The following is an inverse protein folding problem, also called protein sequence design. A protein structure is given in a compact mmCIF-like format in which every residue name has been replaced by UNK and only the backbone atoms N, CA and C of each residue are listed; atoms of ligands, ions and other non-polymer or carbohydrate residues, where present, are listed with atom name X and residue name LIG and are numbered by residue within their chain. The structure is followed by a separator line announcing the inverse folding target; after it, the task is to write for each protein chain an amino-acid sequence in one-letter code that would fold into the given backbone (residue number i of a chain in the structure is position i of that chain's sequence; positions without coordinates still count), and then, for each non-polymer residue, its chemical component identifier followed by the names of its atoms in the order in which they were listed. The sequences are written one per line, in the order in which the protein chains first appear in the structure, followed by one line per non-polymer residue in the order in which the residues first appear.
data_IF_434968110014
#
_entry.id   IF_434968110014
#
_cell.length_a   1.000
_cell.length_b   1.000
_cell.length_c   1.000
_cell.angle_alpha   90.00
_cell.angle_beta   90.00
_cell.angle_gamma   90.00
#
_symmetry.space_group_name_H-M   'P 1'
#
loop_
_entity.id
_entity.type
_entity.pdbx_description
1 polymer ?
#
# COMPACT_ATOMS: atom_id res chain seq x y z
N UNK A 1 -9.12 -30.57 11.08
CA UNK A 1 -9.42 -28.78 11.31
C UNK A 1 -8.52 -27.93 10.98
N UNK A 2 -7.41 -28.19 9.75
CA UNK A 2 -6.56 -27.49 8.99
C UNK A 2 -6.80 -27.71 7.75
N UNK A 3 -7.88 -28.55 7.33
CA UNK A 3 -7.86 -28.41 5.31
C UNK A 3 -9.25 -27.57 5.35
N UNK A 4 -10.34 -28.09 6.09
CA UNK A 4 -11.78 -27.27 6.45
C UNK A 4 -11.33 -25.61 6.58
N UNK A 5 -10.30 -25.23 7.20
CA UNK A 5 -10.29 -23.79 7.46
C UNK A 5 -9.52 -23.25 6.58
N UNK A 6 -8.44 -24.17 5.49
CA UNK A 6 -7.99 -23.84 4.12
C UNK A 6 -8.67 -23.37 3.22
N UNK A 7 -9.92 -24.48 3.21
CA UNK A 7 -10.96 -24.21 1.89
C UNK A 7 -11.60 -23.31 2.18
N UNK A 8 -12.21 -22.45 3.67
CA UNK A 8 -12.88 -21.62 3.58
C UNK A 8 -12.09 -20.40 3.52
N UNK A 9 -10.95 -20.38 3.44
CA UNK A 9 -10.23 -19.09 3.12
C UNK A 9 -10.04 -18.92 1.89
N UNK A 10 -10.00 -19.79 0.84
CA UNK A 10 -9.68 -20.14 -0.42
C UNK A 10 -11.09 -19.38 -1.09
N UNK A 11 -12.22 -19.96 -0.57
CA UNK A 11 -13.68 -19.65 -1.34
C UNK A 11 -13.77 -17.89 -0.42
N UNK A 12 -13.33 -17.86 0.64
CA UNK A 12 -13.43 -16.18 0.73
C UNK A 12 -12.25 -15.29 -0.09
N UNK A 13 -11.47 -15.57 -0.54
CA UNK A 13 -10.58 -14.89 -1.63
C UNK A 13 -11.44 -14.97 -2.70
N UNK A 14 -11.78 -16.05 -3.00
CA UNK A 14 -12.63 -16.07 -4.50
C UNK A 14 -13.96 -15.31 -4.44
N UNK A 15 -14.52 -15.55 -3.53
CA UNK A 15 -15.61 -14.37 -3.54
C UNK A 15 -15.66 -13.09 -2.86
N UNK A 16 -14.41 -12.87 -1.98
CA UNK A 16 -14.07 -11.08 -2.01
C UNK A 16 -13.60 -10.67 -3.34
N UNK A 17 -13.05 -11.33 -4.27
CA UNK A 17 -12.68 -10.79 -5.90
C UNK A 17 -13.80 -10.73 -6.73
N UNK A 18 -14.71 -11.02 -6.35
CA UNK A 18 -15.66 -11.75 -7.60
C UNK A 18 -16.24 -10.42 -7.07
N UNK A 19 -16.73 -9.86 -5.68
CA UNK A 19 -17.79 -8.94 -5.29
C UNK A 19 -17.28 -7.55 -5.76
N UNK A 20 -15.60 -7.67 -5.90
CA UNK A 20 -14.70 -6.38 -6.00
C UNK A 20 -14.86 -5.73 -7.66
N UNK A 21 -15.10 -7.17 -8.42
CA UNK A 21 -15.73 -6.69 -9.67
C UNK A 21 -16.78 -6.45 -9.82
N UNK A 22 -17.69 -7.47 -9.45
CA UNK A 22 -19.53 -6.64 -9.30
C UNK A 22 -19.44 -5.21 -8.87
N UNK A 23 -19.31 -4.65 -7.88
CA UNK A 23 -18.63 -3.53 -7.20
C UNK A 23 -18.75 -2.18 -7.86
N UNK A 24 -17.79 -3.08 -9.32
CA UNK A 24 -17.12 -1.74 -10.36
C UNK A 24 -18.44 -1.39 -11.02
N UNK A 25 -19.39 -2.15 -11.07
CA UNK A 25 -20.11 -2.08 -11.58
C UNK A 25 -21.79 -1.32 -11.37
N UNK A 26 -22.31 -0.70 -11.94
CA UNK A 26 -23.08 -0.11 -11.53
C UNK A 26 -24.75 -0.78 -10.97
N UNK A 27 -25.32 -0.19 -9.73
CA UNK A 27 -25.71 -1.12 -9.38
C UNK A 27 -27.68 -1.70 -10.01
N UNK A 28 -28.28 -1.30 -11.09
CA UNK A 28 -28.53 -1.54 -11.87
C UNK A 28 -28.38 -2.21 -12.60
N UNK A 29 -26.98 -2.69 -13.29
CA UNK A 29 -26.34 -3.61 -13.67
C UNK A 29 -25.60 -5.01 -13.18
N UNK A 30 -25.40 -5.02 -11.58
CA UNK A 30 -25.30 -6.24 -10.47
C UNK A 30 -26.02 -7.61 -11.07
N UNK A 31 -25.41 -8.52 -11.30
CA UNK A 31 -26.64 -9.47 -11.50
C UNK A 31 -27.13 -10.20 -9.60
N UNK A 32 -28.43 -10.85 -10.15
CA UNK A 32 -29.38 -10.79 -8.99
C UNK A 32 -28.56 -12.12 -7.84
N UNK A 33 -27.11 -12.84 -8.27
CA UNK A 33 -26.31 -13.21 -7.35
C UNK A 33 -25.79 -12.36 -6.72
N UNK A 34 -25.51 -11.70 -6.72
CA UNK A 34 -24.82 -10.33 -6.42
C UNK A 34 -24.89 -10.32 -4.89
N UNK A 35 -26.14 -10.52 -4.29
CA UNK A 35 -26.17 -10.21 -2.83
C UNK A 35 -26.39 -11.82 -2.12
N UNK A 36 -26.69 -12.82 -2.89
CA UNK A 36 -26.14 -14.20 -2.30
C UNK A 36 -24.53 -14.13 -2.17
N UNK A 37 -23.56 -13.59 -3.47
CA UNK A 37 -22.23 -13.78 -2.78
C UNK A 37 -22.00 -12.74 -1.51
N UNK A 38 -22.41 -11.96 -1.11
CA UNK A 38 -21.77 -11.32 -0.42
C UNK A 38 -22.36 -11.33 1.21
N UNK A 39 -23.78 -12.59 1.36
CA UNK A 39 -24.08 -12.72 2.48
C UNK A 39 -23.04 -14.49 2.68
N UNK A 40 -22.96 -14.79 1.33
CA UNK A 40 -22.01 -16.10 1.85
C UNK A 40 -20.68 -15.45 1.69
N UNK A 41 -19.81 -14.58 1.47
CA UNK A 41 -18.63 -14.09 1.93
C UNK A 41 -18.74 -13.88 3.35
N UNK A 42 -19.51 -12.67 3.75
CA UNK A 42 -19.76 -12.92 5.05
C UNK A 42 -19.45 -13.91 5.88
N UNK A 43 -20.77 -14.39 5.46
CA UNK A 43 -20.69 -15.90 6.69
C UNK A 43 -19.36 -16.79 6.64
N UNK A 44 -18.87 -16.56 5.39
CA UNK A 44 -17.51 -17.25 5.49
C UNK A 44 -16.28 -16.79 6.59
N UNK A 45 -16.50 -15.05 6.09
CA UNK A 45 -15.77 -14.13 7.24
C UNK A 45 -15.70 -14.61 8.69
N UNK A 46 -16.83 -14.45 8.81
CA UNK A 46 -17.29 -14.79 10.67
C UNK A 46 -16.70 -15.95 11.10
N UNK A 47 -16.75 -17.48 10.38
CA UNK A 47 -16.38 -18.82 10.44
C UNK A 47 -14.99 -18.36 10.91
N UNK A 48 -14.15 -17.75 9.51
CA UNK A 48 -12.61 -17.99 9.37
C UNK A 48 -12.14 -16.66 10.71
N UNK A 49 -12.83 -15.71 11.15
CA UNK A 49 -12.59 -15.00 12.10
C UNK A 49 -12.58 -15.78 13.63
N UNK A 50 -13.77 -16.84 13.56
CA UNK A 50 -13.82 -17.48 14.84
C UNK A 50 -12.59 -18.65 15.04
N UNK A 51 -12.56 -19.04 13.86
CA UNK A 51 -11.34 -19.80 13.74
C UNK A 51 -10.34 -20.01 13.51
N UNK A 52 -9.39 -18.85 12.93
CA UNK A 52 -8.46 -18.27 13.09
C UNK A 52 -7.84 -17.06 13.95
N UNK A 53 -6.98 -17.38 14.82
CA UNK A 53 -6.08 -15.77 15.37
C UNK A 53 -5.67 -14.90 14.20
N UNK A 54 -4.58 -15.47 13.17
CA UNK A 54 -4.43 -14.77 12.33
C UNK A 54 -5.00 -14.42 11.19
N UNK A 55 -6.40 -14.71 10.85
CA UNK A 55 -7.23 -14.19 9.90
C UNK A 55 -8.20 -12.95 11.08
N UNK A 56 -8.11 -13.14 12.25
CA UNK A 56 -8.52 -11.90 13.33
C UNK A 56 -7.64 -10.94 13.29
N UNK A 57 -6.41 -11.09 12.94
CA UNK A 57 -4.92 -10.07 12.78
C UNK A 57 -5.00 -9.17 11.89
N UNK A 58 -5.52 -10.49 10.50
CA UNK A 58 -5.25 -9.42 9.00
C UNK A 58 -6.74 -8.49 9.00
N UNK A 59 -7.74 -8.87 10.29
CA UNK A 59 -9.07 -8.36 10.07
C UNK A 59 -8.54 -7.28 10.93
N UNK A 60 -8.19 -6.90 11.86
CA UNK A 60 -8.14 -5.91 13.05
C UNK A 60 -6.84 -4.99 12.18
N UNK A 61 -6.10 -4.93 11.42
CA UNK A 61 -5.04 -4.69 10.65
C UNK A 61 -6.34 -3.65 9.87
N UNK A 62 -6.97 -3.98 9.05
CA UNK A 62 -7.95 -3.19 8.15
C UNK A 62 -8.88 -2.35 8.74
N UNK A 63 -9.10 -2.84 10.21
CA UNK A 63 -9.81 -1.59 10.76
C UNK A 63 -8.64 -0.98 11.41
N UNK A 64 -7.71 0.04 11.06
CA UNK A 64 -6.65 0.23 11.65
C UNK A 64 -6.75 1.83 11.45
N UNK A 65 -7.05 2.62 12.07
CA UNK A 65 -7.29 3.95 12.30
C UNK A 65 -5.57 5.00 11.84
N UNK A 66 -5.86 5.91 10.82
CA UNK A 66 -4.76 6.64 10.97
C UNK A 66 -4.33 7.12 12.51
N UNK A 67 -4.64 7.57 13.32
CA UNK A 67 -4.52 7.89 14.71
C UNK A 67 -3.86 6.89 15.19
N UNK A 68 -3.75 5.29 15.81
CA UNK A 68 -3.64 4.44 15.73
C UNK A 68 -1.79 4.41 15.62
N UNK A 69 -1.87 4.60 13.86
CA UNK A 69 -0.33 4.45 13.38
C UNK A 69 0.26 6.05 14.31
N UNK A 70 -0.53 7.04 13.99
CA UNK A 70 0.15 8.31 14.62
C UNK A 70 0.69 8.30 15.81
N UNK A 71 -0.12 7.67 16.84
CA UNK A 71 0.66 6.97 18.01
C UNK A 71 1.41 6.10 18.59
N UNK A 72 2.01 4.89 17.35
CA UNK A 72 3.09 4.50 16.75
C UNK A 72 4.47 5.02 16.51
N UNK A 73 4.44 6.39 15.91
CA UNK A 73 5.12 7.02 15.26
C UNK A 73 6.14 7.90 16.00
N UNK A 74 7.46 7.98 15.96
CA UNK A 74 8.01 8.77 16.92
C UNK A 74 8.29 10.48 16.89
N UNK A 75 9.03 11.05 16.86
CA UNK A 75 8.48 12.48 16.41
C UNK A 75 9.55 12.56 15.02
N UNK A 76 10.52 11.96 15.03
CA UNK A 76 11.88 12.17 13.27
C UNK A 76 10.91 10.87 12.49
N UNK A 77 9.75 10.51 13.10
CA UNK A 77 9.05 9.12 11.76
C UNK A 77 8.07 9.60 11.23
N UNK A 78 7.71 9.04 9.93
CA UNK A 78 6.64 9.42 9.07
C UNK A 78 6.56 7.68 8.54
N UNK A 79 5.11 7.68 8.34
CA UNK A 79 4.52 6.36 7.33
C UNK A 79 3.68 7.36 6.12
N UNK A 80 3.25 6.72 5.30
CA UNK A 80 3.09 7.06 3.76
C UNK A 80 3.00 5.77 3.37
N UNK A 81 1.48 6.06 2.82
CA UNK A 81 0.64 5.19 2.30
C UNK A 81 0.36 5.37 0.81
N UNK A 82 0.91 5.01 -0.07
CA UNK A 82 0.56 5.58 -1.52
C UNK A 82 -0.71 4.19 -1.45
N UNK A 83 -1.63 5.36 -2.30
CA UNK A 83 -3.22 5.14 -3.30
C UNK A 83 -3.10 5.18 -4.55
N UNK A 84 -3.65 4.04 -5.07
CA UNK A 84 -3.87 4.17 -6.58
C UNK A 84 -5.18 3.79 -6.91
N UNK A 85 -5.62 4.52 -7.57
CA UNK A 85 -7.35 4.68 -7.72
C UNK A 85 -7.95 5.31 -8.94
N UNK A 86 -8.40 4.85 -10.01
CA UNK A 86 -9.51 5.33 -10.55
C UNK A 86 -10.38 7.07 -10.32
N UNK A 87 -9.74 7.46 -11.56
CA UNK A 87 -10.21 8.88 -11.73
C UNK A 87 -11.37 9.15 -11.69
N UNK A 88 -12.14 10.07 -11.10
CA UNK A 88 -13.64 10.18 -11.09
C UNK A 88 -13.79 11.89 -11.84
N UNK A 89 -14.62 12.06 -13.17
CA UNK A 89 -14.67 13.23 -13.11
C UNK A 89 -16.40 13.46 -13.67
N UNK A 90 -17.20 13.32 -12.97
CA UNK A 90 -18.66 13.56 -13.41
C UNK A 90 -19.01 11.84 -13.90
N UNK A 91 -18.17 11.30 -14.71
CA UNK A 91 -18.09 9.90 -15.00
C UNK A 91 -16.30 9.03 -14.68
N UNK A 92 -16.54 8.02 -14.78
CA UNK A 92 -15.10 7.09 -14.21
C UNK A 92 -14.57 7.65 -15.65
N UNK A 93 -12.99 7.51 -15.74
CA UNK A 93 -11.94 7.55 -17.15
C UNK A 93 -11.43 6.68 -16.51
N UNK A 94 -10.85 6.43 -17.76
CA UNK A 94 -9.72 5.38 -17.52
C UNK A 94 -8.41 5.70 -16.83
N UNK A 95 -8.04 7.45 -16.00
CA UNK A 95 -7.53 7.63 -15.55
C UNK A 95 -6.81 6.94 -14.52
N UNK A 96 -5.85 6.22 -14.11
CA UNK A 96 -5.13 5.61 -12.49
C UNK A 96 -4.65 6.57 -12.01
N UNK A 97 -4.78 7.26 -10.97
CA UNK A 97 -4.47 8.68 -10.28
C UNK A 97 -3.11 7.99 -9.44
N UNK A 98 -2.35 7.97 -8.82
CA UNK A 98 -1.31 7.90 -7.59
C UNK A 98 -1.84 9.12 -6.68
N UNK A 99 -1.72 8.66 -5.23
CA UNK A 99 -1.51 9.76 -3.95
C UNK A 99 -1.10 8.86 -2.80
N UNK A 100 -0.39 9.98 -2.26
CA UNK A 100 0.08 9.71 -0.84
C UNK A 100 -0.53 10.13 0.06
N UNK A 101 -1.16 9.24 1.45
CA UNK A 101 -1.65 9.65 2.33
C UNK A 101 -0.13 9.42 3.55
N UNK A 102 0.16 10.57 4.04
CA UNK A 102 0.98 10.75 5.02
C UNK A 102 1.15 11.49 6.28
N UNK A 103 1.43 10.36 7.39
CA UNK A 103 1.32 10.60 8.78
C UNK A 103 2.65 10.71 9.68
N UNK A 104 2.46 11.99 9.99
CA UNK A 104 3.80 12.17 11.49
C UNK A 104 3.33 12.32 12.28
N UNK A 105 3.95 12.18 13.87
CA UNK A 105 3.92 12.58 14.98
C UNK A 105 2.95 13.68 15.43
N UNK A 106 3.38 15.09 14.59
CA UNK A 106 2.97 15.67 14.81
C UNK A 106 1.82 16.73 13.88
N UNK A 107 1.06 15.16 12.90
CA UNK A 107 -0.23 16.07 12.16
C UNK A 107 -1.35 15.92 12.65
N UNK A 108 -2.10 17.13 12.20
CA UNK A 108 -3.03 17.12 13.03
C UNK A 108 -4.47 16.07 12.22
N UNK A 109 -4.32 16.04 10.83
CA UNK A 109 -4.77 15.25 10.11
C UNK A 109 -3.73 14.18 8.91
N UNK A 110 -3.85 13.53 8.46
CA UNK A 110 -2.93 12.51 7.45
C UNK A 110 -2.86 13.87 6.36
N UNK A 111 -2.26 13.93 5.78
CA UNK A 111 -1.74 14.36 4.86
C UNK A 111 -1.92 14.01 3.16
N UNK A 112 -2.70 14.27 2.21
CA UNK A 112 -3.07 13.99 1.29
C UNK A 112 -2.08 14.87 0.09
N UNK A 113 -1.08 14.51 -0.56
CA UNK A 113 0.03 14.68 -1.55
C UNK A 113 -0.25 13.67 -3.28
N UNK A 114 -0.82 14.61 -4.14
CA UNK A 114 -1.24 14.10 -5.03
C UNK A 114 0.18 14.25 -5.72
N UNK A 115 0.15 12.78 -6.67
CA UNK A 115 1.60 12.59 -7.03
C UNK A 115 1.74 12.49 -8.73
N UNK A 116 1.00 11.36 -9.32
CA UNK A 116 1.04 11.11 -10.77
C UNK A 116 0.04 10.11 -11.61
N UNK A 117 0.40 10.54 -12.67
CA UNK A 117 -1.32 9.48 -13.44
C UNK A 117 -0.65 8.57 -13.76
N UNK A 118 -0.84 7.25 -13.29
CA UNK A 118 -0.47 5.88 -13.83
C UNK A 118 0.47 5.98 -15.49
N UNK A 119 -0.04 6.70 -16.28
CA UNK A 119 0.49 6.42 -17.54
C UNK A 119 1.93 6.96 -17.49
N UNK A 120 2.24 7.48 -16.70
CA UNK A 120 3.39 8.15 -16.46
C UNK A 120 4.67 6.86 -16.43
N UNK A 121 4.20 6.11 -15.27
CA UNK A 121 4.96 5.73 -14.62
C UNK A 121 5.04 4.20 -15.82
N UNK A 122 4.02 4.08 -16.18
CA UNK A 122 4.42 2.93 -17.30
C UNK A 122 4.81 3.37 -18.51
N UNK A 123 5.05 4.45 -19.12
CA UNK A 123 5.93 5.32 -19.96
C UNK A 123 7.49 5.02 -19.64
N UNK A 124 7.60 5.10 -18.41
CA UNK A 124 8.90 5.29 -17.78
C UNK A 124 9.54 3.80 -17.78
N UNK A 125 8.60 3.03 -16.97
CA UNK A 125 9.03 1.12 -17.22
C UNK A 125 9.21 0.66 -18.95
N UNK A 126 7.98 1.28 -19.67
CA UNK A 126 8.06 0.98 -20.97
C UNK A 126 9.71 0.92 -21.83
N UNK A 127 10.08 2.43 -21.75
CA UNK A 127 11.36 2.88 -22.52
C UNK A 127 12.21 1.84 -22.02
N UNK A 128 12.16 0.76 -21.50
CA UNK A 128 13.13 0.14 -20.83
C UNK A 128 13.23 -1.66 -21.17
N UNK A 129 12.31 -1.41 -21.81
CA UNK A 129 11.73 -3.11 -22.09
C UNK A 129 12.82 -3.68 -23.06
N UNK A 130 13.05 -2.72 -23.95
CA UNK A 130 14.01 -2.86 -25.37
C UNK A 130 15.68 -3.44 -24.61
N UNK A 131 15.87 -2.64 -23.82
CA UNK A 131 17.26 -3.06 -23.78
C UNK A 131 17.73 -4.05 -22.47
N UNK A 132 17.99 -5.37 -23.53
CA UNK A 132 18.53 -6.78 -22.58
C UNK A 132 19.99 -6.50 -21.80
N UNK A 133 20.05 -6.34 -20.40
CA UNK A 133 20.66 -6.35 -19.49
C UNK A 133 20.77 -5.70 -18.65
N UNK A 134 21.54 -5.87 -17.59
CA UNK A 134 21.90 -5.29 -16.18
C UNK A 134 22.22 -3.59 -16.39
N UNK A 135 22.50 -3.02 -17.57
CA UNK A 135 22.11 -1.69 -18.16
C UNK A 135 20.43 -0.95 -17.68
N UNK A 136 19.83 -1.93 -18.13
CA UNK A 136 18.14 -1.71 -17.30
C UNK A 136 18.05 -1.47 -16.28
N UNK A 137 18.65 -1.90 -15.40
CA UNK A 137 18.49 -1.82 -14.20
C UNK A 137 18.77 -0.43 -13.18
N UNK A 138 20.22 0.11 -14.25
CA UNK A 138 21.05 1.24 -13.79
C UNK A 138 20.09 2.36 -14.35
N UNK A 139 20.01 2.29 -15.36
CA UNK A 139 18.72 3.61 -16.45
C UNK A 139 17.51 3.93 -15.37
N UNK A 140 17.07 3.07 -14.88
CA UNK A 140 15.88 3.35 -13.77
C UNK A 140 16.63 3.57 -12.29
N UNK A 141 17.23 3.29 -11.61
CA UNK A 141 17.66 3.61 -10.55
C UNK A 141 19.07 4.66 -11.09
N UNK A 142 20.05 4.87 -11.42
CA UNK A 142 20.51 6.28 -11.86
C UNK A 142 20.38 7.42 -12.52
N UNK A 143 18.62 7.29 -12.92
CA UNK A 143 17.90 8.47 -13.75
C UNK A 143 17.03 8.95 -12.19
N UNK A 144 16.93 10.46 -12.41
CA UNK A 144 15.93 11.20 -11.85
C UNK A 144 14.44 10.88 -11.74
N UNK A 145 14.05 10.21 -13.09
CA UNK A 145 12.73 10.13 -13.57
C UNK A 145 12.01 9.37 -12.64
N UNK A 146 12.13 8.43 -12.18
CA UNK A 146 10.89 7.46 -11.25
C UNK A 146 11.37 7.91 -9.84
N UNK A 147 11.94 8.94 -9.33
CA UNK A 147 12.19 9.62 -8.25
C UNK A 147 11.48 10.74 -8.21
N UNK A 148 11.36 11.41 -9.63
CA UNK A 148 10.92 12.55 -9.70
C UNK A 148 9.12 12.32 -9.32
N UNK A 149 9.02 11.37 -9.66
CA UNK A 149 7.49 10.89 -9.46
C UNK A 149 7.34 10.51 -8.30
N UNK A 150 7.28 10.11 -7.32
CA UNK A 150 7.43 9.59 -6.40
C UNK A 150 8.82 10.16 -5.23
N UNK A 151 9.56 10.78 -5.08
CA UNK A 151 10.32 11.56 -3.60
C UNK A 151 9.96 12.83 -3.75
N UNK A 152 10.17 13.42 -5.01
CA UNK A 152 10.22 14.69 -5.13
C UNK A 152 8.67 15.47 -4.78
N UNK A 153 7.39 15.02 -5.16
CA UNK A 153 6.59 15.74 -4.21
C UNK A 153 6.45 15.34 -2.40
N UNK A 154 7.17 14.38 -2.20
CA UNK A 154 7.19 14.07 -0.49
C UNK A 154 8.20 14.62 -0.23
N UNK A 155 9.67 15.32 -1.24
CA UNK A 155 10.51 16.25 -0.52
C UNK A 155 9.90 16.73 1.26
N UNK A 156 9.08 17.52 1.03
CA UNK A 156 8.75 18.53 2.35
C UNK A 156 8.43 18.26 3.33
N UNK A 157 7.48 16.42 3.42
CA UNK A 157 6.96 16.06 4.43
C UNK A 157 8.18 14.65 4.91
N UNK A 158 9.19 14.92 4.35
CA UNK A 158 10.66 13.83 4.18
C UNK A 158 11.46 14.90 4.99
N UNK A 159 11.39 16.13 4.96
CA UNK A 159 12.35 17.30 5.66
C UNK A 159 12.44 16.93 6.97
N UNK A 160 13.76 16.58 7.68
CA UNK A 160 14.10 16.71 9.29
C UNK A 160 13.64 14.99 9.72
N UNK A 161 12.89 14.25 8.57
CA UNK A 161 12.72 12.99 8.96
C UNK A 161 14.36 11.86 9.01
N UNK A 162 14.19 10.91 9.78
CA UNK A 162 15.25 10.17 10.23
C UNK A 162 14.66 8.36 9.81
N UNK A 163 13.58 8.29 9.60
CA UNK A 163 12.93 7.03 9.54
C UNK A 163 11.66 7.10 8.62
N UNK A 164 11.34 6.33 8.03
CA UNK A 164 10.09 6.24 6.56
C UNK A 164 9.65 5.21 6.90
N UNK A 165 8.29 4.79 7.69
CA UNK A 165 7.27 3.72 6.88
C UNK A 165 6.95 3.82 5.61
N UNK A 166 6.97 3.23 4.73
CA UNK A 166 6.45 3.30 3.11
C UNK A 166 6.04 2.19 2.44
N UNK A 167 4.30 2.43 2.32
CA UNK A 167 3.90 1.29 2.05
C UNK A 167 3.42 1.82 0.26
N UNK A 168 3.99 0.82 -0.72
CA UNK A 168 4.01 0.91 -2.22
C UNK A 168 2.09 0.46 -2.44
N UNK A 169 1.32 0.70 -3.72
CA UNK A 169 0.56 0.50 -4.31
C UNK A 169 0.32 0.37 -5.82
N UNK A 170 -0.21 -0.94 -6.11
CA UNK A 170 -0.40 -0.92 -7.64
C UNK A 170 1.12 -1.39 -8.18
N UNK A 171 1.03 -0.49 -9.68
CA UNK A 171 2.54 -0.61 -10.32
C UNK A 171 3.98 -0.45 -9.32
N UNK A 172 3.79 0.09 -8.35
CA UNK A 172 4.50 0.96 -7.29
C UNK A 172 5.48 -0.57 -6.61
N UNK A 173 4.68 -1.42 -6.29
CA UNK A 173 5.26 -2.63 -5.89
C UNK A 173 6.28 -3.48 -6.84
N UNK A 174 6.25 -2.85 -8.06
CA UNK A 174 7.82 -3.15 -8.90
C UNK A 174 8.70 -2.80 -8.65
N UNK A 175 8.79 -1.07 -7.55
CA UNK A 175 10.11 -0.10 -7.84
C UNK A 175 10.45 -0.80 -6.57
N UNK A 176 12.18 -0.32 -6.57
CA UNK A 176 13.29 -0.76 -5.45
C UNK A 176 13.29 0.57 -4.98
N UNK A 177 12.56 0.99 -3.80
CA UNK A 177 12.41 2.30 -3.25
C UNK A 177 13.71 2.66 -2.91
N UNK A 178 13.95 1.71 -2.12
CA UNK A 178 15.42 1.69 -1.27
C UNK A 178 16.50 2.34 -2.50
N UNK A 179 16.85 2.24 -3.87
CA UNK A 179 17.58 2.54 -4.54
C UNK A 179 17.65 3.84 -5.15
N UNK A 180 16.24 4.27 -4.87
CA UNK A 180 15.86 5.50 -5.66
C UNK A 180 16.65 6.71 -5.06
N UNK A 181 17.34 7.58 -6.05
CA UNK A 181 18.10 8.29 -6.24
C UNK A 181 17.38 9.76 -5.31
N UNK A 182 17.87 10.33 -4.27
CA UNK A 182 17.15 11.40 -3.75
C UNK A 182 18.08 12.62 -3.58
N UNK A 183 18.96 12.79 -3.33
CA UNK A 183 19.93 14.32 -3.32
C UNK A 183 21.36 13.96 -3.61
N UNK A 184 21.97 14.49 -4.09
CA UNK A 184 23.61 13.95 -4.30
C UNK A 184 23.78 12.50 -4.74
N UNK A 185 24.53 12.15 -4.35
CA UNK A 185 25.25 10.52 -4.56
C UNK A 185 23.64 9.65 -3.70
N UNK A 186 23.42 10.22 -2.81
CA UNK A 186 22.50 9.17 -1.96
C UNK A 186 21.46 8.72 -2.74
N UNK A 187 21.32 7.52 -2.26
CA UNK A 187 19.82 6.86 -2.70
C UNK A 187 18.67 6.93 -1.42
N UNK A 188 17.19 6.72 -1.57
CA UNK A 188 16.51 6.39 -0.56
C UNK A 188 16.62 5.85 0.78
N UNK A 189 17.55 4.40 0.31
CA UNK A 189 17.52 3.70 1.51
C UNK A 189 19.20 4.18 2.54
N UNK A 190 19.86 4.93 2.10
CA UNK A 190 20.51 5.42 2.41
C UNK A 190 20.73 6.53 3.55
N UNK A 191 19.71 7.54 2.50
CA UNK A 191 19.40 8.99 3.51
C UNK A 191 18.24 8.58 4.66
N UNK A 192 17.63 7.57 4.44
CA UNK A 192 16.47 7.13 5.54
C UNK A 192 16.57 5.36 6.09
N UNK A 193 16.44 5.64 7.08
CA UNK A 193 15.76 4.20 7.50
C UNK A 193 14.41 3.74 7.22
N UNK A 194 14.38 3.14 6.15
CA UNK A 194 13.27 2.66 5.29
C UNK A 194 13.20 1.51 5.37
N UNK A 195 11.48 1.29 6.16
CA UNK A 195 10.95 0.17 6.34
C UNK A 195 9.48 0.09 5.30
N UNK A 196 10.05 -0.73 4.14
CA UNK A 196 8.62 -0.75 3.43
C UNK A 196 7.82 -2.04 3.83
N UNK A 197 6.23 -1.70 3.79
CA UNK A 197 5.60 -2.22 4.53
C UNK A 197 4.50 -2.77 3.35
N UNK A 198 3.49 -3.62 3.76
CA UNK A 198 2.27 -4.36 2.43
C UNK A 198 1.31 -3.02 3.24
N UNK A 199 1.54 -2.32 4.46
CA UNK A 199 0.28 -1.36 4.94
C UNK A 199 0.86 -0.80 6.33
N UNK A 200 1.26 0.32 6.20
CA UNK A 200 1.62 1.32 7.16
C UNK A 200 0.70 0.71 8.72
N UNK A 201 -0.45 -0.21 8.87
CA UNK A 201 -0.99 -0.08 9.72
C UNK A 201 -0.50 -1.72 10.11
N UNK A 202 1.01 -2.15 9.87
CA UNK A 202 1.55 -3.49 10.29
C UNK A 202 2.21 -2.69 11.37
N UNK A 203 2.72 -1.47 11.83
CA UNK A 203 3.17 -1.13 13.02
C UNK A 203 2.93 -1.25 13.99
N UNK A 204 1.50 -1.53 14.20
CA UNK A 204 1.27 -1.27 15.56
C UNK A 204 1.61 -3.30 15.49
N UNK A 205 1.61 -3.95 14.97
CA UNK A 205 1.76 -5.65 14.64
C UNK A 205 3.54 -5.36 15.44
N UNK A 206 4.11 -4.51 14.28
CA UNK A 206 5.92 -4.94 14.66
C UNK A 206 6.25 -4.26 15.82
N UNK A 207 5.41 -2.98 16.28
CA UNK A 207 6.03 -2.68 18.02
C UNK A 207 5.78 -3.34 19.12
N UNK A 208 4.53 -4.16 18.96
CA UNK A 208 4.64 -5.20 19.67
C UNK A 208 5.45 -6.46 19.92
N UNK A 209 5.92 -7.06 18.52
CA UNK A 209 7.10 -8.38 18.87
C UNK A 209 8.18 -7.52 19.50
N UNK A 210 8.49 -6.24 19.42
CA UNK A 210 9.68 -5.92 19.71
C UNK A 210 10.12 -5.65 21.43
N UNK A 211 8.70 -4.87 21.64
CA UNK A 211 8.39 -5.06 23.57
C UNK A 211 8.84 -6.67 23.82
N UNK A 212 7.88 -7.25 23.47
CA UNK A 212 7.75 -9.21 23.98
C UNK A 212 9.56 -9.59 23.90
N UNK A 213 10.15 -8.95 22.99
CA UNK A 213 11.37 -9.68 22.82
C UNK A 213 12.99 -8.57 23.68
N UNK A 214 12.28 -7.55 24.50
CA UNK A 214 12.82 -6.75 25.64
C UNK A 214 12.82 -7.48 27.15
N UNK A 215 11.49 -7.82 26.85
CA UNK A 215 11.15 -8.71 28.36
C UNK A 215 11.38 -9.70 28.64
N UNK A 216 12.27 -10.67 27.96
CA UNK A 216 12.74 -11.90 28.19
C UNK A 216 14.61 -12.05 28.53
#
# INVERSE_FOLDING_TARGET
GDELLKNNYEQFVVNKRQLVKLQELPIKKRPDTYEKLETETELLEKELTRQSALFADAKKSLSTSWKQIQDQLKPKEVAIDLVAFNYYNKKWTDSVVYSAFVVDKSCKYPKYIPLFEQKQLELLLAKNKDVQDSTRIDKHYLGSSISDLFLKPLAKVLENKSTVYFSPAGLAHQINFSALPVSGNQTFGEKYNLHILGSTASLLQYNSYTINKISQ
#
